data_IF_847774313798
#
_entry.id   IF_847774313798
#
_cell.length_a   1.000
_cell.length_b   1.000
_cell.length_c   1.000
_cell.angle_alpha   90.00
_cell.angle_beta   90.00
_cell.angle_gamma   90.00
#
_symmetry.space_group_name_H-M   'P 1'
#
loop_
_entity.id
_entity.type
_entity.pdbx_description
1 polymer ?
#
# COMPACT_ATOMS: atom_id res chain seq x y z
N UNK A 1 8.45 14.58 23.02
CA UNK A 1 7.85 13.28 23.10
C UNK A 1 6.74 13.53 21.46
N UNK A 2 6.11 14.19 21.43
CA UNK A 2 5.22 14.01 20.27
C UNK A 2 5.70 14.03 18.80
N UNK A 3 7.23 15.14 18.81
CA UNK A 3 8.29 14.47 17.44
C UNK A 3 8.95 13.48 17.56
N UNK A 4 8.75 12.84 18.51
CA UNK A 4 9.47 11.78 18.65
C UNK A 4 8.86 10.07 18.21
N UNK A 5 7.64 10.60 18.39
CA UNK A 5 6.07 9.53 18.34
C UNK A 5 6.25 9.62 16.96
N UNK A 6 6.00 11.02 16.17
CA UNK A 6 5.88 11.31 14.68
C UNK A 6 7.03 10.46 13.93
N UNK A 7 8.25 10.60 14.29
CA UNK A 7 9.47 9.67 13.42
C UNK A 7 9.16 8.14 13.92
N UNK A 8 9.17 7.72 14.81
CA UNK A 8 8.85 6.36 14.75
C UNK A 8 7.36 5.73 13.97
N UNK A 9 6.30 6.55 13.78
CA UNK A 9 4.89 6.04 13.97
C UNK A 9 5.57 6.31 12.09
N UNK A 10 6.09 7.47 11.09
CA UNK A 10 6.94 7.66 10.14
C UNK A 10 7.65 6.48 9.43
N UNK A 11 8.44 5.81 10.02
CA UNK A 11 9.23 4.47 10.22
C UNK A 11 8.47 3.72 10.03
N UNK A 12 7.27 3.29 10.50
CA UNK A 12 6.59 2.33 10.64
C UNK A 12 5.56 2.64 9.08
N UNK A 13 5.15 3.70 9.01
CA UNK A 13 4.72 3.74 7.58
C UNK A 13 4.99 3.83 6.15
N UNK A 14 6.28 4.31 6.71
CA UNK A 14 7.10 4.26 5.48
C UNK A 14 7.89 2.62 4.97
N UNK A 15 8.26 1.33 6.25
CA UNK A 15 8.09 0.25 5.99
C UNK A 15 7.20 -0.51 5.09
N UNK A 16 5.44 -0.07 5.80
CA UNK A 16 4.03 -0.57 5.47
C UNK A 16 3.86 -0.51 3.67
N UNK A 17 4.13 0.84 3.56
CA UNK A 17 4.07 1.48 2.00
C UNK A 17 4.91 0.64 0.87
N UNK A 18 5.97 0.55 1.51
CA UNK A 18 6.35 -0.67 0.65
C UNK A 18 6.57 -2.00 0.50
N UNK A 19 6.39 -2.48 2.07
CA UNK A 19 6.17 -4.05 2.12
C UNK A 19 4.89 -4.61 1.84
N UNK A 20 3.85 -3.77 1.95
CA UNK A 20 2.48 -4.38 1.91
C UNK A 20 2.40 -4.71 0.13
N UNK A 21 2.27 -3.70 -1.16
CA UNK A 21 2.11 -4.03 -1.89
C UNK A 21 3.41 -4.84 -2.68
N UNK A 22 4.56 -4.87 -2.40
CA UNK A 22 5.24 -5.86 -2.55
C UNK A 22 4.79 -7.65 -1.96
N UNK A 23 4.32 -7.38 -1.05
CA UNK A 23 3.66 -8.76 -0.18
C UNK A 23 2.18 -8.69 -1.34
N UNK A 24 1.75 -8.43 -1.42
CA UNK A 24 0.16 -8.32 -2.19
C UNK A 24 1.20 -8.56 -3.52
N UNK A 25 1.78 -7.97 -4.34
CA UNK A 25 2.54 -8.61 -5.89
C UNK A 25 3.08 -10.24 -5.20
N UNK A 26 3.86 -10.54 -4.85
CA UNK A 26 4.17 -11.81 -4.26
C UNK A 26 2.87 -13.38 -4.15
N UNK A 27 1.93 -12.55 -3.73
CA UNK A 27 0.92 -13.44 -2.92
C UNK A 27 -0.24 -13.72 -4.11
N UNK A 28 -0.33 -12.56 -4.87
CA UNK A 28 -1.67 -12.39 -5.62
C UNK A 28 -1.80 -13.24 -6.81
N UNK A 29 -2.85 -13.98 -7.46
CA UNK A 29 -2.68 -14.46 -8.75
C UNK A 29 -2.89 -13.73 -9.76
N UNK A 30 -2.28 -13.85 -10.81
CA UNK A 30 -1.69 -13.32 -12.40
C UNK A 30 -2.87 -12.67 -12.21
N UNK A 31 -4.27 -12.95 -12.69
CA UNK A 31 -5.08 -12.59 -13.38
C UNK A 31 -5.99 -11.27 -11.98
N UNK A 32 -5.40 -11.06 -10.99
CA UNK A 32 -6.06 -10.41 -9.67
C UNK A 32 -4.80 -9.29 -9.36
N UNK A 33 -4.01 -9.66 -9.49
CA UNK A 33 -2.58 -8.50 -9.05
C UNK A 33 -2.28 -7.29 -9.39
N UNK A 34 -2.66 -6.88 -9.87
CA UNK A 34 -2.59 -5.28 -10.82
C UNK A 34 -4.62 -5.05 -9.51
N UNK A 35 -4.98 -5.27 -9.96
CA UNK A 35 -6.47 -4.74 -8.96
C UNK A 35 -5.95 -4.74 -7.23
N UNK A 36 -5.52 -6.03 -6.92
CA UNK A 36 -5.25 -6.09 -5.65
C UNK A 36 -4.01 -4.89 -5.09
N UNK A 37 -3.73 -5.04 -5.78
CA UNK A 37 -1.91 -4.21 -5.55
C UNK A 37 -2.80 -2.38 -5.40
N UNK A 38 -3.01 -2.44 -6.67
CA UNK A 38 -4.15 -1.10 -6.77
C UNK A 38 -5.19 -0.80 -5.41
N UNK A 39 -5.49 -1.62 -5.05
CA UNK A 39 -6.66 -1.46 -3.67
C UNK A 39 -5.66 -0.81 -2.62
N UNK A 40 -4.25 -0.97 -2.51
CA UNK A 40 -3.59 -0.02 -1.45
C UNK A 40 -3.45 0.89 -1.50
N UNK A 41 -3.65 1.75 -2.86
CA UNK A 41 -4.28 3.17 -2.49
C UNK A 41 -5.82 3.79 -2.38
N UNK A 42 -6.33 2.85 -2.87
CA UNK A 42 -7.79 2.85 -2.29
C UNK A 42 -7.63 2.90 -0.74
N UNK A 43 -7.12 2.10 -0.07
CA UNK A 43 -7.43 1.97 1.68
C UNK A 43 -6.19 3.03 2.11
N UNK A 44 -5.67 3.64 1.16
CA UNK A 44 -4.82 4.33 1.78
C UNK A 44 -5.95 6.10 1.73
N UNK A 45 -6.20 5.92 0.60
CA UNK A 45 -7.66 7.56 0.67
C UNK A 45 -8.43 6.90 1.76
N UNK A 46 -9.16 6.15 1.69
CA UNK A 46 -10.02 5.35 2.96
C UNK A 46 -9.82 5.77 4.18
N UNK A 47 -8.22 5.48 4.52
CA UNK A 47 -7.62 6.21 5.50
C UNK A 47 -7.62 7.54 6.04
N UNK A 48 -6.89 8.44 5.13
CA UNK A 48 -7.23 9.45 4.66
C UNK A 48 -8.96 10.03 5.26
N UNK A 49 -9.85 9.56 4.13
CA UNK A 49 -10.86 9.97 4.28
C UNK A 49 -11.61 10.19 6.03
N UNK A 50 -11.30 8.73 6.41
CA UNK A 50 -11.71 8.73 7.65
C UNK A 50 -10.82 9.18 8.89
N UNK A 51 -9.55 9.40 8.85
CA UNK A 51 -9.05 10.86 9.66
C UNK A 51 -9.71 11.72 9.34
N UNK A 52 -10.28 12.94 8.63
CA UNK A 52 -10.47 13.91 7.85
C UNK A 52 -12.06 13.86 9.01
N UNK A 53 -12.76 13.11 8.61
CA UNK A 53 -14.15 13.28 9.33
C UNK A 53 -14.36 12.94 10.75
N UNK A 54 -13.16 12.31 11.63
CA UNK A 54 -12.69 12.07 12.71
C UNK A 54 -12.33 13.32 13.25
N UNK A 55 -11.64 13.84 13.07
CA UNK A 55 -10.76 15.14 12.64
C UNK A 55 -12.11 16.38 12.96
N UNK A 56 -13.21 15.98 12.04
CA UNK A 56 -14.56 17.14 12.33
C UNK A 56 -15.44 16.57 13.36
N UNK A 57 -15.07 15.66 13.51
CA UNK A 57 -16.34 15.29 14.42
C UNK A 57 -15.52 15.73 16.18
N UNK A 58 -13.83 15.21 16.27
CA UNK A 58 -13.29 15.64 17.51
C UNK A 58 -13.33 17.53 17.27
N UNK A 59 -13.40 18.13 16.39
CA UNK A 59 -13.61 19.06 16.33
C UNK A 59 -15.11 20.10 18.02
N UNK A 60 -16.11 19.33 17.50
CA UNK A 60 -17.23 19.55 18.52
C UNK A 60 -17.14 18.86 19.99
N UNK A 61 -15.85 18.50 20.01
CA UNK A 61 -16.06 17.88 21.50
C UNK A 61 -15.51 18.82 22.58
N UNK A 62 -16.02 18.84 23.35
CA UNK A 62 -15.38 19.57 24.58
C UNK A 62 -14.33 19.44 25.16
N UNK A 63 -13.18 20.01 25.51
CA UNK A 63 -12.49 19.89 26.18
C UNK A 63 -10.98 19.79 25.37
N UNK A 64 -9.90 20.63 25.81
CA UNK A 64 -8.82 21.32 24.71
C UNK A 64 -7.86 19.92 25.39
N UNK A 65 -7.65 18.94 25.41
CA UNK A 65 -6.88 17.52 25.65
C UNK A 65 -7.48 16.69 25.10
N UNK A 66 -8.55 16.49 24.66
CA UNK A 66 -9.31 15.44 23.95
C UNK A 66 -9.53 15.57 22.49
N UNK A 67 -9.33 17.17 21.80
CA UNK A 67 -9.88 17.25 20.61
C UNK A 67 -8.68 17.06 20.04
N UNK A 68 -7.72 16.93 20.63
CA UNK A 68 -6.31 16.84 19.71
C UNK A 68 -6.17 15.28 19.65
N UNK A 69 -6.15 14.79 20.73
CA UNK A 69 -5.53 13.62 21.37
C UNK A 69 -6.28 12.38 20.76
N UNK A 70 -7.73 12.68 20.60
CA UNK A 70 -8.95 11.59 20.69
C UNK A 70 -8.02 11.63 18.80
N UNK A 71 -7.99 12.13 18.04
CA UNK A 71 -7.92 11.82 16.73
C UNK A 71 -7.02 10.95 16.74
N UNK A 72 -5.36 11.63 17.31
CA UNK A 72 -4.41 11.16 17.29
C UNK A 72 -4.07 9.27 17.96
N UNK A 73 -5.17 9.10 18.47
CA UNK A 73 -5.25 7.93 19.52
C UNK A 73 -5.98 7.04 18.35
N UNK A 74 -7.00 7.21 18.20
CA UNK A 74 -7.99 6.50 17.54
C UNK A 74 -7.30 5.89 15.92
N UNK A 75 -6.38 5.63 15.28
CA UNK A 75 -5.52 5.03 14.20
C UNK A 75 -4.91 3.77 14.61
N UNK A 76 -4.47 3.68 16.22
CA UNK A 76 -3.83 2.69 16.66
C UNK A 76 -4.72 1.92 16.82
N UNK A 77 -6.23 1.56 16.31
CA UNK A 77 -6.82 0.40 16.25
C UNK A 77 -6.67 -0.70 15.13
N UNK A 78 -6.22 0.12 13.49
CA UNK A 78 -6.11 -0.69 13.22
C UNK A 78 -4.77 -1.64 12.60
N UNK A 79 -3.22 -0.87 13.00
CA UNK A 79 -2.19 -1.77 13.21
C UNK A 79 -2.47 -2.80 14.26
N UNK A 80 -3.52 -2.43 15.70
CA UNK A 80 -3.73 -3.77 16.38
C UNK A 80 -4.64 -5.06 16.07
N UNK A 81 -5.16 -4.55 14.59
CA UNK A 81 -6.23 -5.28 14.03
C UNK A 81 -5.24 -6.22 12.83
N UNK A 82 -4.01 -5.28 12.47
CA UNK A 82 -3.25 -5.80 11.70
C UNK A 82 -2.25 -7.01 12.48
N UNK A 83 -1.78 -6.53 13.93
CA UNK A 83 -0.95 -7.31 14.53
C UNK A 83 -1.50 -8.67 14.56
N UNK A 84 -3.40 -8.82 14.96
CA UNK A 84 -3.84 -9.85 15.44
C UNK A 84 -4.34 -10.34 13.79
N UNK A 85 -4.22 -10.01 12.72
CA UNK A 85 -4.23 -10.51 11.87
C UNK A 85 -2.82 -11.33 11.11
N UNK A 86 -1.75 -11.18 11.45
CA UNK A 86 -0.76 -11.65 11.18
C UNK A 86 -0.73 -12.79 11.00
N UNK A 87 -1.00 -13.83 12.09
CA UNK A 87 -0.79 -15.12 12.29
C UNK A 87 -1.37 -16.05 11.28
N UNK A 88 -2.49 -15.21 10.51
CA UNK A 88 -3.41 -15.79 9.82
C UNK A 88 -2.94 -15.49 8.22
N UNK A 89 -2.10 -14.65 7.99
CA UNK A 89 -1.94 -14.44 6.97
C UNK A 89 -0.92 -15.29 6.28
N UNK A 90 -0.87 -15.88 5.44
CA UNK A 90 0.31 -16.87 4.14
C UNK A 90 1.51 -15.86 4.70
N UNK A 91 2.81 -16.53 4.30
CA UNK A 91 3.89 -16.24 4.50
C UNK A 91 3.95 -16.30 2.57
N UNK A 92 4.72 -15.06 2.66
CA UNK A 92 5.69 -14.87 1.15
C UNK A 92 6.17 -15.86 0.28
N UNK A 93 5.53 -17.35 -1.23
CA UNK A 93 6.10 -18.19 -1.25
C UNK A 93 7.55 -17.80 -1.82
N UNK A 94 7.97 -16.28 -2.59
CA UNK A 94 9.00 -15.94 -2.91
C UNK A 94 10.07 -15.85 -1.51
N UNK A 95 9.63 -15.65 -0.50
CA UNK A 95 10.29 -15.29 0.46
C UNK A 95 10.91 -16.36 1.01
N UNK A 96 9.63 -17.86 0.81
CA UNK A 96 10.12 -18.76 1.70
C UNK A 96 11.47 -19.94 0.66
N UNK A 97 10.96 -18.96 -0.55
CA UNK A 97 12.14 -20.18 -1.69
C UNK A 97 13.30 -19.40 -1.57
N UNK A 98 13.58 -18.20 -1.13
CA UNK A 98 14.73 -17.49 -1.09
C UNK A 98 15.65 -18.14 -0.14
N UNK A 99 15.10 -18.46 1.06
CA UNK A 99 14.92 -19.34 2.27
C UNK A 99 15.46 -21.27 2.32
N UNK A 100 15.44 -21.21 0.69
CA UNK A 100 15.54 -23.06 0.78
C UNK A 100 13.95 -23.81 1.41
N UNK A 101 13.44 -22.65 1.37
CA UNK A 101 11.79 -23.49 2.24
C UNK A 101 11.15 -23.91 1.22
N UNK A 102 10.90 -24.90 0.07
CA UNK A 102 10.44 -25.11 -0.60
C UNK A 102 8.81 -25.71 -0.49
N UNK A 103 8.89 -26.46 0.57
CA UNK A 103 7.57 -27.18 0.85
C UNK A 103 6.76 -26.09 1.35
N UNK A 104 7.18 -25.19 2.13
CA UNK A 104 6.24 -24.01 2.68
C UNK A 104 5.95 -23.00 1.82
N UNK A 105 6.70 -23.20 0.91
CA UNK A 105 6.55 -21.42 -0.15
C UNK A 105 4.74 -22.29 -0.86
N UNK A 106 5.20 -23.70 -1.45
CA UNK A 106 4.12 -24.55 -2.00
C UNK A 106 2.96 -24.73 -0.75
N UNK A 107 3.08 -24.39 0.41
CA UNK A 107 1.35 -24.81 1.02
C UNK A 107 1.46 -23.25 1.20
N UNK A 108 2.05 -22.70 0.88
CA UNK A 108 1.60 -20.85 1.33
C UNK A 108 1.11 -20.56 -0.55
N UNK A 109 1.89 -21.16 -1.48
CA UNK A 109 0.89 -20.70 -2.96
C UNK A 109 -0.01 -21.36 -2.66
N UNK A 110 -0.67 -22.60 -2.54
CA UNK A 110 -1.72 -23.41 -2.62
C UNK A 110 -2.85 -22.68 -1.88
N UNK A 111 -2.49 -22.49 -0.46
CA UNK A 111 -3.47 -21.38 0.16
C UNK A 111 -3.99 -20.46 -0.55
N UNK A 112 -3.25 -19.09 -1.08
CA UNK A 112 -3.93 -18.57 -1.92
C UNK A 112 -4.40 -19.27 -3.58
N UNK A 113 -3.83 -19.52 -3.97
CA UNK A 113 -4.63 -20.33 -5.13
C UNK A 113 -5.60 -21.57 -5.33
N UNK A 114 -5.86 -22.24 -4.28
CA UNK A 114 -6.97 -23.02 -3.82
C UNK A 114 -8.13 -22.29 -2.94
N UNK A 115 -8.06 -20.99 -2.85
CA UNK A 115 -9.10 -20.15 -1.90
C UNK A 115 -10.15 -20.06 -3.06
N UNK A 116 -11.52 -20.43 -2.91
CA UNK A 116 -12.36 -20.10 -3.91
C UNK A 116 -12.91 -21.41 -5.04
N UNK A 117 -11.89 -22.26 -5.15
CA UNK A 117 -12.21 -23.16 -6.34
C UNK A 117 -12.93 -24.54 -5.93
N UNK A 118 -14.00 -24.28 -6.41
CA UNK A 118 -15.39 -25.15 -6.09
C UNK A 118 -14.95 -27.01 -6.04
N UNK A 119 -14.00 -27.35 -7.39
CA UNK A 119 -14.09 -27.96 -8.22
C UNK A 119 -12.25 -28.16 -7.92
N UNK A 120 -11.60 -29.25 -7.44
CA UNK A 120 -10.35 -29.46 -7.29
C UNK A 120 -9.85 -30.89 -8.32
N UNK A 121 -10.13 -30.18 -9.36
CA UNK A 121 -9.80 -31.24 -10.61
C UNK A 121 -8.25 -31.53 -10.73
N UNK A 122 -7.93 -32.52 -11.24
CA UNK A 122 -6.05 -32.88 -11.81
C UNK A 122 -5.54 -32.00 -12.84
N UNK A 123 -6.33 -31.37 -13.37
CA UNK A 123 -5.92 -30.52 -14.51
C UNK A 123 -5.80 -29.11 -13.36
N UNK A 124 -6.47 -28.55 -12.59
CA UNK A 124 -6.24 -27.41 -11.57
C UNK A 124 -5.17 -27.73 -10.93
N UNK A 125 -4.54 -29.13 -9.94
CA UNK A 125 -3.47 -29.04 -9.48
C UNK A 125 -2.25 -28.67 -10.64
N UNK A 126 -2.33 -29.98 -11.80
CA UNK A 126 -1.08 -29.48 -12.42
C UNK A 126 -0.85 -28.12 -13.18
N UNK A 127 -2.10 -27.02 -13.03
CA UNK A 127 -1.88 -25.77 -13.66
C UNK A 127 -1.15 -25.23 -12.54
N UNK A 128 -1.26 -25.29 -11.09
CA UNK A 128 -0.68 -24.41 -9.41
C UNK A 128 0.44 -25.37 -9.57
N UNK A 129 0.58 -26.67 -10.04
CA UNK A 129 2.23 -26.75 -10.18
C UNK A 129 3.02 -26.03 -10.69
N UNK A 130 2.34 -26.11 -12.45
CA UNK A 130 3.60 -25.70 -12.84
C UNK A 130 3.77 -23.87 -13.12
N UNK A 131 2.66 -23.49 -12.89
CA UNK A 131 3.28 -21.80 -11.99
C UNK A 131 3.99 -21.46 -10.92
N UNK A 132 3.72 -22.59 -9.92
CA UNK A 132 5.01 -22.72 -8.80
C UNK A 132 6.24 -23.05 -9.00
N UNK A 133 6.48 -23.98 -10.48
CA UNK A 133 7.37 -24.23 -10.90
C UNK A 133 8.57 -22.75 -12.03
N UNK A 134 7.87 -22.28 -12.63
CA UNK A 134 8.13 -20.98 -13.00
C UNK A 134 7.99 -19.97 -11.73
N UNK A 135 7.68 -19.72 -10.47
CA UNK A 135 8.13 -18.51 -9.59
C UNK A 135 9.24 -19.41 -9.08
N UNK A 136 9.17 -20.22 -8.77
CA UNK A 136 11.05 -21.16 -8.20
C UNK A 136 12.21 -21.00 -9.03
N UNK A 137 12.14 -21.37 -10.30
CA UNK A 137 12.90 -20.62 -11.20
C UNK A 137 13.35 -19.42 -11.71
N UNK A 138 12.44 -18.32 -11.89
CA UNK A 138 12.45 -16.70 -11.55
C UNK A 138 13.29 -16.45 -10.60
N UNK A 139 12.78 -16.91 -9.31
CA UNK A 139 13.29 -16.56 -7.72
C UNK A 139 14.91 -17.15 -7.70
N UNK A 140 14.60 -18.37 -8.10
CA UNK A 140 16.26 -18.75 -8.31
C UNK A 140 17.31 -17.88 -9.50
N UNK A 141 16.97 -17.76 -10.26
CA UNK A 141 17.49 -16.85 -11.61
C UNK A 141 17.71 -15.50 -11.04
N UNK A 142 16.74 -14.95 -10.25
CA UNK A 142 16.95 -13.44 -9.32
C UNK A 142 17.99 -13.66 -8.20
N UNK A 143 17.69 -14.69 -7.62
CA UNK A 143 19.23 -14.93 -6.91
C UNK A 143 20.32 -14.90 -6.84
N UNK A 144 20.48 -15.98 -8.21
CA UNK A 144 22.09 -15.57 -8.78
C UNK A 144 22.71 -14.33 -9.09
N UNK A 145 21.55 -13.58 -10.28
CA UNK A 145 21.85 -12.32 -11.06
C UNK A 145 21.90 -11.13 -9.68
N UNK A 146 22.34 -10.78 -8.67
CA UNK A 146 22.25 -10.17 -7.71
C UNK A 146 22.79 -9.24 -8.16
N UNK A 147 22.30 -7.45 -8.05
CA UNK A 147 22.62 -6.34 -9.36
C UNK A 147 23.08 -5.80 -7.77
N UNK A 148 24.47 -5.23 -7.24
CA UNK A 148 24.85 -4.48 -6.60
C UNK A 148 24.23 -3.14 -6.79
N UNK A 149 24.22 -2.48 -5.79
CA UNK A 149 23.50 -0.96 -5.65
C UNK A 149 24.34 -0.22 -6.77
N UNK A 150 25.54 -0.37 -6.67
CA UNK A 150 26.20 1.06 -7.50
C UNK A 150 25.88 0.66 -9.37
N UNK A 151 25.57 -0.70 -9.66
CA UNK A 151 25.12 -1.02 -10.88
C UNK A 151 23.97 0.08 -11.28
N UNK A 152 23.33 0.53 -10.54
CA UNK A 152 22.24 1.67 -10.45
C UNK A 152 23.13 3.27 -11.22
N UNK A 153 24.10 3.14 -10.82
CA UNK A 153 24.90 4.41 -11.07
C UNK A 153 25.89 4.10 -12.87
N UNK A 154 26.35 3.16 -12.36
CA UNK A 154 27.38 1.94 -13.45
C UNK A 154 26.88 1.64 -14.71
N UNK A 155 25.79 0.81 -15.03
CA UNK A 155 25.21 0.59 -16.26
C UNK A 155 23.81 1.41 -16.74
N UNK A 156 24.54 1.84 -18.04
CA UNK A 156 24.03 2.82 -18.67
C UNK A 156 22.27 2.18 -18.47
N UNK A 157 22.38 1.01 -18.69
CA UNK A 157 20.68 0.95 -19.00
C UNK A 157 19.36 0.92 -17.53
N UNK A 158 20.27 0.21 -16.68
CA UNK A 158 19.80 0.74 -15.06
C UNK A 158 19.79 1.78 -14.35
N UNK A 159 20.77 3.03 -15.26
CA UNK A 159 20.40 4.63 -14.61
C UNK A 159 19.66 4.96 -15.49
N UNK A 160 19.06 4.52 -16.70
CA UNK A 160 17.77 5.27 -17.06
C UNK A 160 16.76 4.55 -16.50
N UNK A 161 16.88 3.52 -16.34
CA UNK A 161 15.13 2.68 -15.42
C UNK A 161 15.20 3.47 -14.12
N UNK A 162 16.06 3.64 -13.64
CA UNK A 162 16.25 4.41 -11.88
C UNK A 162 16.11 5.80 -12.37
N UNK A 163 16.13 6.49 -13.55
CA UNK A 163 16.14 8.02 -13.78
C UNK A 163 14.69 8.22 -14.23
N UNK A 164 13.94 7.33 -14.78
CA UNK A 164 12.85 7.33 -14.96
C UNK A 164 11.89 6.85 -14.13
N UNK A 165 12.22 5.72 -12.67
CA UNK A 165 11.77 5.70 -11.77
C UNK A 165 11.69 6.97 -10.69
N UNK A 166 12.54 7.52 -10.82
CA UNK A 166 12.90 8.48 -9.81
C UNK A 166 12.23 10.24 -10.51
N UNK A 167 12.24 10.31 -11.66
CA UNK A 167 11.10 11.53 -12.18
C UNK A 167 9.56 11.26 -12.24
N UNK A 168 9.30 9.64 -12.55
CA UNK A 168 7.82 9.23 -11.82
C UNK A 168 7.56 9.70 -10.30
N UNK A 169 8.45 9.02 -9.51
CA UNK A 169 8.10 9.68 -8.44
C UNK A 169 8.45 11.06 -7.57
N UNK A 170 9.07 11.73 -8.59
CA UNK A 170 8.91 13.02 -8.30
C UNK A 170 7.96 14.39 -9.06
N UNK A 171 7.93 13.78 -10.06
CA UNK A 171 6.34 14.28 -10.74
C UNK A 171 5.24 13.96 -9.67
N UNK A 172 4.66 12.56 -9.39
CA UNK A 172 3.82 12.11 -8.87
C UNK A 172 4.13 13.39 -7.23
N UNK A 173 4.94 13.07 -6.63
CA UNK A 173 4.89 14.37 -5.46
C UNK A 173 4.83 15.62 -5.66
N UNK A 174 5.46 15.95 -6.86
CA UNK A 174 5.29 17.56 -7.29
C UNK A 174 3.65 17.93 -7.82
N UNK A 175 2.96 17.23 -8.07
CA UNK A 175 1.73 17.36 -7.67
C UNK A 175 0.73 18.34 -6.69
N UNK A 176 1.75 17.98 -5.39
CA UNK A 176 1.90 18.66 -4.30
C UNK A 176 0.34 18.43 -3.51
N UNK A 177 0.33 17.31 -3.72
CA UNK A 177 -1.21 16.58 -3.01
C UNK A 177 -0.85 16.35 -2.00
N UNK A 178 0.49 16.47 -1.05
CA UNK A 178 0.44 16.01 0.37
C UNK A 178 0.21 17.66 0.94
N UNK A 179 0.36 18.69 0.19
CA UNK A 179 0.64 20.16 0.83
C UNK A 179 -0.87 20.15 1.17
N UNK A 180 -1.67 19.97 0.26
CA UNK A 180 -3.34 19.97 0.31
C UNK A 180 -3.73 19.18 1.53
N UNK A 181 -3.31 17.96 1.59
CA UNK A 181 -3.57 17.00 2.48
C UNK A 181 -3.87 17.78 3.78
N UNK A 182 -2.26 18.11 3.66
CA UNK A 182 -1.46 18.45 5.73
C UNK A 182 -2.12 20.07 5.78
N UNK A 183 -2.20 21.40 4.86
CA UNK A 183 -2.22 22.10 5.23
C UNK A 183 -3.78 23.28 4.75
N UNK A 184 -4.47 21.85 4.14
CA UNK A 184 -6.20 22.26 3.55
C UNK A 184 -6.94 23.54 4.26
N UNK A 185 -6.72 23.22 5.90
CA UNK A 185 -7.41 23.71 6.52
C UNK A 185 -6.74 25.26 6.85
N UNK A 186 -5.83 25.36 6.64
CA UNK A 186 -4.85 27.18 6.50
C UNK A 186 -5.02 27.58 5.05
N UNK A 187 -4.82 26.89 4.06
CA UNK A 187 -4.92 27.23 2.80
C UNK A 187 -6.73 27.74 2.63
N UNK A 188 -7.64 27.09 3.41
CA UNK A 188 -9.14 27.44 3.32
C UNK A 188 -9.31 29.09 4.27
N UNK A 189 -8.62 28.64 5.11
CA UNK A 189 -8.48 30.21 6.21
C UNK A 189 -8.21 31.36 5.92
N UNK A 190 -6.95 30.95 4.65
CA UNK A 190 -6.22 32.10 3.97
C UNK A 190 -7.82 33.11 2.78
N UNK A 191 -8.49 31.97 2.59
CA UNK A 191 -9.53 32.89 1.47
C UNK A 191 -10.75 33.20 2.30
N UNK A 192 -10.94 33.02 3.67
CA UNK A 192 -11.50 33.69 4.70
C UNK A 192 -12.92 32.91 5.23
N UNK A 193 -12.62 31.52 5.03
CA UNK A 193 -13.75 30.80 5.36
C UNK A 193 -13.55 29.99 6.58
N UNK A 194 -15.04 30.50 7.62
CA UNK A 194 -14.69 29.69 8.93
C UNK A 194 -14.66 28.25 9.08
N UNK A 195 -13.75 28.28 10.44
CA UNK A 195 -13.07 27.02 10.96
C UNK A 195 -13.87 25.84 10.64
N UNK A 196 -15.07 25.81 10.62
CA UNK A 196 -16.25 24.28 10.66
C UNK A 196 -16.11 23.96 9.04
N UNK A 197 -16.45 25.33 8.40
CA UNK A 197 -16.44 24.99 6.80
C UNK A 197 -14.96 24.74 6.33
N UNK A 198 -13.67 25.13 6.84
CA UNK A 198 -12.69 24.89 6.48
C UNK A 198 -12.47 23.16 6.47
N UNK A 199 -12.52 23.08 7.56
CA UNK A 199 -12.44 20.98 7.94
C UNK A 199 -13.79 20.58 7.06
N UNK A 200 -14.40 20.83 7.22
CA UNK A 200 -16.09 20.80 6.12
C UNK A 200 -15.72 20.45 4.33
N UNK A 201 -14.74 21.39 4.06
CA UNK A 201 -14.35 21.69 2.60
C UNK A 201 -13.32 20.54 2.55
N UNK A 202 -12.36 20.64 3.77
CA UNK A 202 -11.40 19.39 3.36
C UNK A 202 -11.85 18.04 3.43
N UNK A 203 -12.65 17.72 4.33
CA UNK A 203 -13.28 16.06 4.45
C UNK A 203 -14.10 15.96 3.19
N UNK A 204 -14.65 16.87 2.62
CA UNK A 204 -15.09 16.46 1.03
C UNK A 204 -14.66 16.20 0.56
N UNK A 205 -13.35 17.60 0.15
CA UNK A 205 -12.10 17.01 -0.84
C UNK A 205 -11.59 16.01 -0.88
N UNK A 206 -11.15 15.28 0.31
CA UNK A 206 -10.35 13.83 0.56
C UNK A 206 -11.21 12.75 0.02
N UNK A 207 -12.68 12.73 0.66
CA UNK A 207 -13.81 11.61 0.41
C UNK A 207 -14.03 11.30 -1.11
N UNK A 208 -13.29 12.61 -2.62
CA UNK A 208 -13.53 11.86 -3.63
C UNK A 208 -12.41 11.12 -3.77
N UNK A 209 -11.14 11.26 -3.12
CA UNK A 209 -9.96 10.64 -3.42
C UNK A 209 -10.52 8.69 -3.47
N UNK A 210 -11.03 8.24 -3.12
CA UNK A 210 -11.63 6.86 -2.95
C UNK A 210 -11.88 6.47 -4.00
N UNK A 211 -12.76 7.05 -4.46
CA UNK A 211 -13.64 7.02 -5.76
C UNK A 211 -12.72 6.61 -6.80
N UNK A 212 -12.03 7.98 -6.90
CA UNK A 212 -11.02 7.80 -8.24
C UNK A 212 -9.74 7.00 -8.02
N UNK A 213 -9.28 6.60 -6.57
CA UNK A 213 -8.64 5.63 -6.66
C UNK A 213 -8.97 4.40 -6.89
N UNK A 214 -10.42 3.93 -6.44
CA UNK A 214 -11.01 2.52 -7.35
C UNK A 214 -11.12 2.22 -8.62
N UNK A 215 -11.39 4.01 -9.17
CA UNK A 215 -11.84 3.69 -10.57
C UNK A 215 -10.22 3.30 -10.99
N UNK A 216 -9.29 3.99 -10.76
CA UNK A 216 -7.94 3.90 -11.20
C UNK A 216 -7.22 2.60 -11.44
N UNK A 217 -7.77 1.69 -9.90
CA UNK A 217 -7.44 0.11 -9.33
C UNK A 217 -8.19 -0.72 -11.10
N UNK A 218 -9.43 -0.19 -11.39
CA UNK A 218 -9.91 -1.30 -12.85
C UNK A 218 -9.38 -1.00 -13.58
N UNK A 219 -9.03 0.44 -14.19
CA UNK A 219 -8.89 1.04 -15.83
C UNK A 219 -7.13 0.78 -15.67
N UNK A 220 -6.04 0.62 -14.32
CA UNK A 220 -4.93 -0.18 -15.06
C UNK A 220 -4.39 -1.26 -15.44
N UNK A 221 -5.48 -2.44 -15.00
CA UNK A 221 -5.27 -3.87 -15.51
C UNK A 221 -6.11 -3.74 -17.01
N UNK A 222 -6.80 -2.77 -17.69
CA UNK A 222 -7.36 -2.82 -19.09
C UNK A 222 -6.33 -1.80 -19.62
N UNK A 223 -5.96 -1.08 -19.29
CA UNK A 223 -5.57 0.41 -20.26
C UNK A 223 -3.87 0.18 -20.35
N UNK A 224 -3.33 -0.57 -19.77
CA UNK A 224 -1.85 -0.74 -19.63
C UNK A 224 -1.55 0.27 -18.87
N UNK A 225 0.20 0.28 -18.84
CA UNK A 225 0.46 1.29 -17.66
C UNK A 225 1.45 2.56 -18.38
N UNK A 226 1.71 2.78 -19.75
CA UNK A 226 2.13 3.70 -20.54
C UNK A 226 0.95 4.29 -21.84
#
# INVERSE_FOLDING_TARGET
MFLVARLITGFGIGALVGLVPLYQSEVSPTHLRGFLVGLHGFMICIGYTSASWIGVGFYFVQGNLSQWRGPLGFPILFPLVLLCALPFVPESPRWLLTRSRKDAALKAFRKVHDSGVKVMNAEHEVAVQEEFRLLAAQTAQEMKNHVPLKDFFLVPSLRKRCLVGFATMFAAQGTFTLVINNYGPILHAGLGFDTVKQLLIQAGWISVCPGGNLINAFIVDRFGRV
#
